data_IF_724450550222
#
_entry.id   IF_724450550222
#
_cell.length_a   1.000
_cell.length_b   1.000
_cell.length_c   1.000
_cell.angle_alpha   90.00
_cell.angle_beta   90.00
_cell.angle_gamma   90.00
#
_symmetry.space_group_name_H-M   'P 1'
#
loop_
_entity.id
_entity.type
_entity.pdbx_description
1 polymer ?
#
# COMPACT_ATOMS: atom_id res chain seq x y z
N UNK A 1 28.83 20.90 -21.56
CA UNK A 1 28.55 20.50 -20.62
C UNK A 1 27.08 19.74 -20.26
N UNK A 2 26.77 18.71 -20.76
CA UNK A 2 25.57 18.23 -21.19
C UNK A 2 25.09 16.82 -19.70
N UNK A 3 24.48 17.77 -19.27
CA UNK A 3 23.78 17.00 -17.86
C UNK A 3 23.27 15.53 -18.21
N UNK A 4 23.59 14.59 -18.04
CA UNK A 4 23.19 13.40 -18.46
C UNK A 4 21.77 13.21 -17.31
N UNK A 5 20.63 13.22 -17.91
CA UNK A 5 19.36 12.86 -16.84
C UNK A 5 19.67 11.29 -16.84
N UNK A 6 19.86 11.08 -15.50
CA UNK A 6 20.04 9.55 -14.79
C UNK A 6 18.85 9.02 -14.95
N UNK A 7 18.71 7.63 -16.35
CA UNK A 7 17.80 7.08 -15.98
C UNK A 7 16.94 6.47 -14.91
N UNK A 8 16.16 6.50 -14.52
CA UNK A 8 15.43 5.94 -12.93
C UNK A 8 16.00 4.90 -13.08
N UNK A 9 16.17 4.46 -12.01
CA UNK A 9 16.44 2.49 -11.55
C UNK A 9 15.19 2.18 -11.51
N UNK A 10 14.76 0.71 -11.96
CA UNK A 10 13.43 -0.18 -11.84
C UNK A 10 12.69 0.60 -10.13
N UNK A 11 13.65 0.16 -9.74
CA UNK A 11 13.59 0.99 -7.86
C UNK A 11 12.67 2.38 -7.30
N UNK A 12 13.51 3.20 -8.30
CA UNK A 12 12.80 4.57 -8.64
C UNK A 12 11.30 5.03 -9.13
N UNK A 13 11.27 4.19 -10.27
CA UNK A 13 10.14 4.72 -10.83
C UNK A 13 9.29 3.87 -9.82
N UNK A 14 9.11 2.44 -9.72
CA UNK A 14 8.24 1.53 -8.95
C UNK A 14 8.05 2.64 -7.59
N UNK A 15 9.01 3.01 -6.72
CA UNK A 15 8.57 3.79 -5.38
C UNK A 15 7.55 5.05 -5.85
N UNK A 16 7.72 5.85 -7.56
CA UNK A 16 7.65 6.76 -7.58
C UNK A 16 5.95 6.63 -7.67
N UNK A 17 5.59 5.10 -8.68
CA UNK A 17 4.42 4.97 -8.87
C UNK A 17 3.68 4.24 -7.69
N UNK A 18 3.91 3.95 -6.61
CA UNK A 18 3.57 3.49 -5.49
C UNK A 18 3.29 4.61 -4.76
N UNK A 19 3.94 6.20 -4.68
CA UNK A 19 3.70 7.24 -4.20
C UNK A 19 2.38 7.99 -4.71
N UNK A 20 2.81 7.75 -5.79
CA UNK A 20 1.52 8.18 -6.98
C UNK A 20 -0.14 7.96 -6.59
N UNK A 21 0.15 5.77 -6.43
CA UNK A 21 -1.16 5.57 -6.34
C UNK A 21 -1.74 5.58 -4.96
N UNK A 22 -0.41 5.98 -3.60
CA UNK A 22 -1.19 6.18 -2.40
C UNK A 22 -1.69 7.84 -2.54
N UNK A 23 -1.21 8.74 -2.76
CA UNK A 23 -1.46 10.13 -3.41
C UNK A 23 -3.19 10.15 -3.54
N UNK A 24 -3.47 9.75 -4.95
CA UNK A 24 -4.98 8.86 -5.14
C UNK A 24 -5.92 8.51 -4.33
N UNK A 25 -5.37 7.97 -3.35
CA UNK A 25 -5.98 7.27 -2.47
C UNK A 25 -6.77 8.46 -1.34
N UNK A 26 -6.51 9.62 -1.65
CA UNK A 26 -7.11 10.42 -0.69
C UNK A 26 -8.48 11.04 -1.47
N UNK A 27 -8.84 10.39 -2.26
CA UNK A 27 -10.15 10.65 -3.15
C UNK A 27 -10.94 9.07 -2.76
N UNK A 28 -11.68 8.98 -2.44
CA UNK A 28 -12.67 7.88 -1.82
C UNK A 28 -13.63 7.81 -2.98
N UNK A 29 -13.90 8.85 -3.77
CA UNK A 29 -14.65 8.37 -5.09
C UNK A 29 -14.23 7.69 -6.46
N UNK A 30 -12.75 7.61 -6.01
CA UNK A 30 -11.64 7.23 -7.09
C UNK A 30 -11.80 6.09 -6.77
N UNK A 31 -12.77 4.75 -7.31
CA UNK A 31 -13.31 3.43 -7.61
C UNK A 31 -11.05 3.03 -7.68
N UNK A 32 -11.28 3.47 -8.90
CA UNK A 32 -10.38 2.64 -9.74
C UNK A 32 -8.75 2.44 -9.42
N UNK A 33 -8.36 4.09 -8.35
CA UNK A 33 -7.36 3.55 -7.32
C UNK A 33 -7.35 2.91 -6.17
N UNK A 34 -8.25 2.56 -5.79
CA UNK A 34 -9.12 1.71 -4.52
C UNK A 34 -9.03 0.09 -5.32
N UNK A 35 -9.44 -0.05 -6.58
CA UNK A 35 -9.50 -1.78 -6.71
C UNK A 35 -7.72 -1.95 -7.82
N UNK A 36 -7.00 -0.84 -7.53
CA UNK A 36 -5.45 -1.09 -7.79
C UNK A 36 -4.92 -1.58 -6.95
N UNK A 37 -5.20 -0.64 -6.26
CA UNK A 37 -4.38 -1.07 -4.69
C UNK A 37 -5.01 -1.75 -4.44
N UNK A 38 -6.07 -2.66 -4.04
CA UNK A 38 -6.37 -3.53 -3.48
C UNK A 38 -5.81 -4.43 -4.29
N UNK A 39 -5.65 -5.08 -5.54
CA UNK A 39 -5.35 -5.60 -6.21
C UNK A 39 -3.46 -6.07 -6.21
N UNK A 40 -3.00 -4.86 -5.74
CA UNK A 40 -1.21 -4.91 -5.65
C UNK A 40 -1.18 -5.71 -4.17
N UNK A 41 -2.28 -5.55 -3.14
CA UNK A 41 -1.47 -5.89 -2.07
C UNK A 41 -2.19 -6.55 -1.32
N UNK A 42 -3.45 -6.73 -1.85
CA UNK A 42 -4.68 -7.86 -1.28
C UNK A 42 -3.51 -9.77 -0.96
N UNK A 43 -2.34 -10.41 -2.05
CA UNK A 43 -2.16 -11.13 -1.86
C UNK A 43 -0.99 -10.95 -0.82
N UNK A 44 -0.29 -10.13 -0.84
CA UNK A 44 0.78 -9.61 0.51
C UNK A 44 0.00 -9.95 1.96
N UNK A 45 -1.14 -9.17 1.76
CA UNK A 45 -1.78 -9.05 3.44
C UNK A 45 -1.81 -10.34 3.68
N UNK A 46 -2.52 -11.11 3.47
CA UNK A 46 -3.26 -12.43 3.27
C UNK A 46 -2.32 -13.36 3.72
N UNK A 47 -1.03 -13.63 2.73
CA UNK A 47 -0.13 -14.03 2.73
C UNK A 47 0.59 -14.01 4.43
N UNK A 48 0.72 -12.62 4.63
CA UNK A 48 0.91 -12.27 6.38
C UNK A 48 0.18 -13.26 6.93
N UNK A 49 -1.25 -12.72 6.96
CA UNK A 49 -2.42 -13.72 8.00
C UNK A 49 -2.27 -15.30 8.09
N UNK A 50 -2.03 -15.46 6.98
CA UNK A 50 -1.87 -16.87 6.67
C UNK A 50 -0.69 -17.86 7.20
N UNK A 51 1.06 -16.89 7.16
CA UNK A 51 2.09 -17.11 8.05
C UNK A 51 2.04 -16.95 9.29
N UNK A 52 1.37 -16.07 10.16
CA UNK A 52 0.88 -16.12 11.50
C UNK A 52 -0.61 -17.50 11.91
N UNK A 53 -1.05 -17.98 11.21
CA UNK A 53 -1.77 -19.12 11.03
C UNK A 53 -3.48 -18.86 11.17
N UNK A 54 -3.77 -17.70 10.37
CA UNK A 54 -5.07 -17.37 10.42
C UNK A 54 -5.66 -18.76 9.25
N UNK A 55 -6.74 -19.71 9.47
CA UNK A 55 -7.47 -19.40 8.05
C UNK A 55 -7.64 -18.93 7.31
N UNK A 56 -7.80 -19.63 6.03
CA UNK A 56 -8.98 -18.93 5.09
C UNK A 56 -9.61 -17.36 5.02
N UNK A 57 -10.84 -17.53 5.77
CA UNK A 57 -11.94 -17.02 6.36
C UNK A 57 -10.89 -15.85 6.47
N UNK A 58 -10.32 -16.17 7.87
CA UNK A 58 -9.58 -15.34 9.02
C UNK A 58 -9.06 -14.12 8.31
N UNK A 59 -8.05 -14.76 7.48
CA UNK A 59 -7.12 -14.15 6.40
C UNK A 59 -7.76 -12.88 5.07
N UNK A 60 -9.32 -13.41 4.69
CA UNK A 60 -9.26 -12.70 3.78
C UNK A 60 -10.28 -11.46 5.03
N UNK A 61 -10.95 -11.72 6.11
CA UNK A 61 -11.23 -10.47 6.84
C UNK A 61 -10.05 -9.60 7.22
N UNK A 62 -8.79 -9.72 7.69
CA UNK A 62 -7.98 -9.55 7.93
C UNK A 62 -7.62 -8.64 6.80
N UNK A 63 -7.70 -8.36 5.67
CA UNK A 63 -7.38 -8.20 4.34
C UNK A 63 -8.03 -6.91 4.26
N UNK A 64 -9.26 -7.09 4.71
CA UNK A 64 -10.38 -6.33 4.53
C UNK A 64 -10.57 -5.04 5.64
N UNK A 65 -10.25 -5.55 6.62
CA UNK A 65 -9.88 -4.73 8.15
C UNK A 65 -8.58 -3.91 8.20
N UNK A 66 -7.60 -4.45 7.17
CA UNK A 66 -6.26 -3.40 6.81
C UNK A 66 -6.58 -2.56 5.65
N UNK A 67 -7.68 -3.08 4.59
CA UNK A 67 -7.84 -2.05 3.25
C UNK A 67 -8.76 -0.64 4.34
N UNK A 68 -9.21 -0.75 4.85
CA UNK A 68 -10.71 -0.49 5.75
C UNK A 68 -9.84 0.19 6.27
N UNK A 69 -9.13 0.39 7.26
CA UNK A 69 -7.76 1.04 7.84
C UNK A 69 -6.93 1.70 7.56
N UNK A 70 -6.26 1.27 6.40
CA UNK A 70 -5.39 2.48 5.22
C UNK A 70 -6.81 3.61 4.93
N UNK A 71 -7.60 3.22 4.13
CA UNK A 71 -8.22 4.04 3.95
C UNK A 71 -8.83 5.39 4.97
N UNK A 72 -9.09 4.44 6.10
CA UNK A 72 -9.49 5.62 7.32
C UNK A 72 -8.18 6.36 7.81
N UNK A 73 -7.04 6.05 7.75
CA UNK A 73 -5.59 6.55 8.22
C UNK A 73 -5.13 8.04 6.90
N UNK A 74 -5.41 7.48 5.53
CA UNK A 74 -5.20 8.16 4.51
C UNK A 74 -5.94 8.90 4.35
N UNK A 75 -7.56 9.03 4.87
CA UNK A 75 -8.07 10.28 5.36
C UNK A 75 -7.57 11.14 6.09
N UNK A 76 -6.94 10.62 7.14
CA UNK A 76 -6.14 11.42 8.76
C UNK A 76 -4.98 11.79 8.02
N UNK A 77 -4.69 11.89 6.80
CA UNK A 77 -3.10 12.34 6.71
C UNK A 77 -2.18 11.64 7.21
N UNK A 78 -2.40 10.24 8.16
CA UNK A 78 -1.21 9.69 8.31
C UNK A 78 0.04 9.25 8.33
N UNK A 79 -0.50 9.08 6.66
CA UNK A 79 0.36 8.06 5.83
C UNK A 79 1.76 9.67 5.51
N UNK A 80 3.11 9.83 6.25
CA UNK A 80 4.07 10.27 5.43
C UNK A 80 5.05 9.90 4.46
N UNK A 81 5.27 10.07 3.22
CA UNK A 81 5.91 9.01 2.82
C UNK A 81 7.53 9.57 2.63
N UNK A 82 7.61 10.80 2.99
CA UNK A 82 8.96 10.90 3.82
C UNK A 82 9.50 10.47 5.44
N UNK A 83 8.79 9.50 5.78
CA UNK A 83 8.96 8.91 7.13
C UNK A 83 9.20 7.10 6.94
N UNK A 84 9.22 7.31 5.61
CA UNK A 84 9.78 5.37 5.28
C UNK A 84 9.09 5.05 4.28
N UNK A 85 8.88 3.86 3.76
CA UNK A 85 8.20 3.00 2.70
C UNK A 85 7.40 2.38 2.61
N UNK A 86 6.08 3.11 2.12
CA UNK A 86 4.71 2.19 2.19
C UNK A 86 4.28 0.75 2.48
N UNK A 87 5.35 0.12 1.98
CA UNK A 87 5.44 -1.50 1.88
C UNK A 87 5.87 -1.59 3.88
N UNK A 88 6.76 -0.90 4.28
CA UNK A 88 6.94 -0.83 5.77
C UNK A 88 5.80 -0.31 6.86
N UNK A 89 5.27 0.49 5.99
CA UNK A 89 4.03 1.40 6.65
C UNK A 89 2.77 -0.25 6.83
N UNK A 90 2.59 -0.05 5.56
CA UNK A 90 1.57 -1.43 5.42
C UNK A 90 1.90 -2.72 6.43
N UNK A 91 3.48 -3.51 6.22
CA UNK A 91 3.69 -4.35 6.88
C UNK A 91 3.46 -4.49 8.92
N UNK A 92 3.44 -3.25 8.80
CA UNK A 92 3.36 -2.42 10.73
C UNK A 92 1.99 -2.89 11.10
N UNK A 93 1.07 -2.27 10.07
CA UNK A 93 -0.49 -2.62 9.94
C UNK A 93 -0.97 -3.75 10.21
N UNK A 94 -0.64 -4.41 9.37
CA UNK A 94 -0.80 -5.85 8.89
C UNK A 94 -0.09 -7.19 10.06
N UNK A 95 0.35 -6.76 11.34
CA UNK A 95 0.49 -7.60 12.49
C UNK A 95 -0.29 -7.69 13.23
N UNK A 96 -0.64 -8.78 13.57
CA UNK A 96 -1.68 -9.44 14.25
C UNK A 96 -1.67 -10.05 15.67
#
# INVERSE_FOLDING_TARGET
MSVSAKEPNFNEAYERTRKSLIERLNDWEDQKSWDDFYKTYWRLIYGVAVKSGLKNEEAFDAVQETIICIAKQQKEGKYDPNKGSFKAWLMNMSRW
#
